data_IF_077026763447
#
_entry.id   IF_077026763447
#
_cell.length_a   1.000
_cell.length_b   1.000
_cell.length_c   1.000
_cell.angle_alpha   90.00
_cell.angle_beta   90.00
_cell.angle_gamma   90.00
#
_symmetry.space_group_name_H-M   'P 1'
#
loop_
_entity.id
_entity.type
_entity.pdbx_description
1 polymer ?
#
# COMPACT_ATOMS: atom_id res chain seq x y z
N UNK A 1 -10.85 -27.69 -48.00
CA UNK A 1 -10.28 -26.56 -47.95
C UNK A 1 -10.16 -25.57 -47.10
N UNK A 2 -9.84 -26.14 -45.74
CA UNK A 2 -9.62 -25.34 -44.32
C UNK A 2 -8.01 -24.62 -44.30
N UNK A 3 -8.69 -23.04 -44.22
CA UNK A 3 -7.71 -22.45 -44.25
C UNK A 3 -7.29 -22.37 -42.38
N UNK A 4 -5.95 -22.37 -42.39
CA UNK A 4 -5.10 -22.65 -40.90
C UNK A 4 -5.17 -21.24 -40.43
N UNK A 5 -5.92 -20.56 -39.61
CA UNK A 5 -5.86 -19.06 -38.70
C UNK A 5 -4.48 -19.54 -37.81
N UNK A 6 -3.73 -18.74 -38.01
CA UNK A 6 -2.58 -18.72 -37.65
C UNK A 6 -2.89 -17.96 -35.98
N UNK A 7 -2.71 -19.24 -34.99
CA UNK A 7 -2.62 -18.69 -33.27
C UNK A 7 -2.27 -16.97 -32.83
N UNK A 8 -1.76 -16.62 -33.39
CA UNK A 8 -0.93 -15.01 -33.12
C UNK A 8 -2.09 -14.20 -33.14
N UNK A 9 -2.96 -14.41 -34.56
CA UNK A 9 -3.89 -13.82 -34.86
C UNK A 9 -5.15 -13.84 -33.69
N UNK A 10 -5.57 -14.83 -33.34
CA UNK A 10 -6.44 -15.15 -31.85
C UNK A 10 -6.02 -14.61 -30.73
N UNK A 11 -4.72 -13.94 -30.56
CA UNK A 11 -4.57 -13.72 -29.76
C UNK A 11 -4.34 -12.30 -28.99
N UNK A 12 -4.14 -11.74 -30.32
CA UNK A 12 -4.04 -10.41 -30.63
C UNK A 12 -5.69 -9.93 -30.44
N UNK A 13 -6.29 -10.64 -31.02
CA UNK A 13 -8.13 -10.07 -31.07
C UNK A 13 -8.47 -10.65 -29.46
N UNK A 14 -8.07 -11.35 -29.00
CA UNK A 14 -8.14 -11.59 -27.29
C UNK A 14 -7.77 -10.67 -26.01
N UNK A 15 -6.81 -9.75 -26.52
CA UNK A 15 -6.28 -8.92 -25.92
C UNK A 15 -6.64 -7.56 -26.46
N UNK A 16 -7.63 -7.57 -27.23
CA UNK A 16 -8.52 -5.80 -27.82
C UNK A 16 -10.00 -5.81 -27.23
N UNK A 17 -10.59 -7.42 -26.51
CA UNK A 17 -11.78 -7.29 -25.91
C UNK A 17 -11.32 -7.26 -24.60
N UNK A 18 -10.44 -7.19 -24.15
CA UNK A 18 -10.62 -7.03 -22.45
C UNK A 18 -10.08 -5.99 -21.73
N UNK A 19 -9.91 -4.96 -23.01
CA UNK A 19 -10.26 -3.12 -22.34
C UNK A 19 -10.93 -2.64 -22.23
N UNK A 20 -12.29 -2.95 -22.09
CA UNK A 20 -13.52 -2.44 -21.72
C UNK A 20 -14.14 -2.51 -20.24
N UNK A 21 -13.62 -1.54 -19.01
CA UNK A 21 -13.58 -2.14 -17.84
C UNK A 21 -12.87 -1.03 -17.24
N UNK A 22 -12.35 0.06 -17.38
CA UNK A 22 -11.56 0.96 -16.35
C UNK A 22 -12.68 1.90 -16.30
N UNK A 23 -13.54 2.49 -16.21
CA UNK A 23 -14.08 3.99 -15.87
C UNK A 23 -13.40 4.58 -14.47
N UNK A 24 -12.11 5.42 -14.50
CA UNK A 24 -11.65 5.97 -13.70
C UNK A 24 -12.87 6.44 -12.86
N UNK A 25 -13.65 5.93 -11.95
CA UNK A 25 -14.67 6.54 -11.04
C UNK A 25 -13.88 7.10 -9.58
N UNK A 26 -13.78 8.46 -9.69
CA UNK A 26 -13.52 8.85 -8.31
C UNK A 26 -14.64 8.96 -7.44
N UNK A 27 -15.23 8.23 -6.61
CA UNK A 27 -16.54 8.53 -5.73
C UNK A 27 -16.78 7.19 -5.45
N UNK A 28 -16.79 6.67 -4.30
CA UNK A 28 -17.78 5.42 -4.30
C UNK A 28 -17.57 4.36 -4.11
N UNK A 29 -17.37 3.16 -3.28
CA UNK A 29 -17.47 1.90 -3.14
C UNK A 29 -18.61 1.47 -4.31
N UNK A 30 -18.51 0.04 -4.48
CA UNK A 30 -19.80 -0.52 -5.69
C UNK A 30 -21.09 -0.83 -3.99
N UNK A 31 -21.28 0.03 -2.66
CA UNK A 31 -22.49 -0.08 -2.29
C UNK A 31 -22.34 1.33 -1.30
N UNK A 32 -21.52 2.22 -1.92
CA UNK A 32 -21.88 3.74 -2.14
C UNK A 32 -20.82 4.07 -0.45
N UNK A 33 -20.42 3.21 -0.07
CA UNK A 33 -18.87 3.78 1.03
C UNK A 33 -18.21 4.58 0.36
N UNK A 34 -17.51 5.95 1.21
CA UNK A 34 -16.70 6.47 0.68
C UNK A 34 -15.24 5.61 0.27
N UNK A 35 -14.80 6.47 -0.93
CA UNK A 35 -13.48 5.86 -1.24
C UNK A 35 -12.37 5.84 -0.39
N UNK A 36 -12.28 3.91 -0.67
CA UNK A 36 -11.39 3.72 0.39
C UNK A 36 -10.13 3.84 -0.20
N UNK A 37 -9.28 4.78 0.38
CA UNK A 37 -7.80 4.76 0.19
C UNK A 37 -7.37 4.00 0.68
N UNK A 38 -7.53 3.33 1.32
CA UNK A 38 -6.30 1.74 2.01
C UNK A 38 -7.43 0.82 2.92
N UNK A 39 -7.04 -0.32 3.07
CA UNK A 39 -7.53 -1.38 3.82
C UNK A 39 -6.30 -2.16 3.87
N UNK A 40 -6.55 -2.96 5.50
CA UNK A 40 -5.78 -3.21 6.52
C UNK A 40 -5.42 -4.60 5.88
N UNK A 41 -5.33 -4.72 4.74
CA UNK A 41 -5.28 -5.86 3.77
C UNK A 41 -4.84 -5.58 2.42
N UNK A 42 -3.47 -6.62 3.03
CA UNK A 42 -2.56 -6.48 1.49
C UNK A 42 -3.12 -6.73 0.04
N UNK A 43 -3.21 -5.73 -0.86
CA UNK A 43 -3.73 -5.99 -1.96
C UNK A 43 -2.83 -5.64 -3.51
N UNK A 44 -1.88 -6.58 -3.67
CA UNK A 44 -0.68 -6.66 -4.53
C UNK A 44 -1.61 -7.77 -5.39
N UNK A 45 -0.90 -7.01 -6.41
CA UNK A 45 -1.00 -8.38 -7.91
C UNK A 45 -1.48 -9.53 -7.36
N UNK A 46 -2.94 -10.11 -7.57
CA UNK A 46 -3.13 -11.63 -6.49
C UNK A 46 -2.81 -12.30 -5.21
N UNK A 47 -1.90 -10.91 -4.58
CA UNK A 47 -1.61 -11.79 -2.92
C UNK A 47 -0.48 -12.18 -2.83
N UNK A 48 0.36 -12.03 -4.17
CA UNK A 48 1.84 -12.47 -4.23
C UNK A 48 3.01 -11.94 -3.12
N UNK A 49 2.84 -10.67 -2.12
CA UNK A 49 3.56 -10.56 -1.32
C UNK A 49 3.00 -10.40 -0.26
N UNK A 50 1.90 -10.39 0.07
CA UNK A 50 0.60 -11.64 1.04
C UNK A 50 0.69 -12.92 1.39
N UNK A 51 2.02 -13.11 0.63
CA UNK A 51 3.09 -14.95 0.64
C UNK A 51 3.45 -14.65 2.07
N UNK A 52 2.78 -15.44 3.05
CA UNK A 52 3.67 -16.90 3.72
C UNK A 52 4.94 -16.40 4.56
N UNK A 53 4.96 -14.93 5.67
CA UNK A 53 5.40 -14.78 6.32
C UNK A 53 7.14 -13.68 5.73
N UNK A 54 6.79 -13.07 4.69
CA UNK A 54 7.76 -12.43 3.87
C UNK A 54 6.93 -10.82 4.45
N UNK A 55 5.81 -10.60 4.86
CA UNK A 55 5.40 -9.30 5.05
C UNK A 55 5.91 -8.54 5.75
N UNK A 56 4.95 -7.10 6.39
CA UNK A 56 5.63 -6.51 7.79
C UNK A 56 5.92 -7.18 8.58
N UNK A 57 6.96 -7.28 9.10
CA UNK A 57 7.39 -7.81 10.21
C UNK A 57 7.33 -6.99 12.00
N UNK A 58 7.25 -7.78 13.13
CA UNK A 58 6.69 -7.18 14.32
C UNK A 58 8.11 -6.38 14.60
N UNK A 59 8.27 -5.75 15.44
CA UNK A 59 9.22 -4.96 15.66
C UNK A 59 10.06 -3.74 15.01
N UNK A 60 9.61 -4.39 13.76
CA UNK A 60 10.56 -3.39 12.52
C UNK A 60 9.48 -2.39 11.93
N UNK A 61 9.52 -1.44 12.81
CA UNK A 61 8.78 0.24 12.78
C UNK A 61 9.44 1.00 12.63
N UNK A 62 9.37 2.19 12.01
CA UNK A 62 9.90 3.14 12.20
C UNK A 62 9.11 4.47 13.11
N UNK A 63 9.36 5.46 13.62
CA UNK A 63 8.55 6.33 14.69
C UNK A 63 8.65 7.45 13.53
N UNK A 64 7.42 7.75 12.98
CA UNK A 64 6.87 9.35 12.53
C UNK A 64 6.67 10.17 13.34
N UNK A 65 6.80 11.22 13.21
CA UNK A 65 6.39 12.60 14.28
C UNK A 65 5.42 13.31 13.64
N UNK A 66 4.16 13.56 13.76
CA UNK A 66 3.02 14.25 13.40
C UNK A 66 3.19 15.67 13.49
N UNK A 67 2.44 16.58 12.80
CA UNK A 67 2.65 18.12 13.25
C UNK A 67 2.10 18.63 14.37
N UNK A 68 1.52 17.77 15.24
CA UNK A 68 1.34 17.91 17.06
C UNK A 68 2.11 17.77 17.80
N UNK A 69 3.67 16.70 16.97
CA UNK A 69 4.71 15.88 17.72
C UNK A 69 4.22 14.42 18.51
N UNK A 70 3.51 14.24 17.94
CA UNK A 70 2.94 12.57 18.51
C UNK A 70 3.17 11.75 17.35
N UNK A 71 3.44 10.29 17.97
CA UNK A 71 4.60 9.65 17.73
C UNK A 71 3.56 8.26 16.84
N UNK A 72 3.46 8.26 15.60
CA UNK A 72 3.09 6.99 14.65
C UNK A 72 4.47 6.24 13.99
N UNK A 73 3.86 4.53 14.78
CA UNK A 73 4.31 3.76 14.04
C UNK A 73 4.28 3.63 12.29
N UNK A 74 5.48 3.81 11.38
CA UNK A 74 5.30 3.77 9.89
C UNK A 74 5.99 2.44 10.11
N UNK A 75 5.75 1.37 9.02
CA UNK A 75 6.27 0.22 8.11
C UNK A 75 5.57 0.18 6.78
N UNK A 76 6.83 0.11 5.96
CA UNK A 76 6.69 -0.50 4.36
C UNK A 76 7.49 -1.54 4.12
N UNK A 77 6.49 -2.26 2.65
CA UNK A 77 7.22 -3.19 2.19
C UNK A 77 7.57 -2.97 1.46
N UNK A 78 7.92 -1.54 0.47
CA UNK A 78 7.98 -1.47 -0.73
C UNK A 78 7.07 -1.17 -1.67
N UNK A 79 5.55 -2.16 -2.03
CA UNK A 79 4.19 -1.86 -2.20
C UNK A 79 3.45 -1.14 -1.31
N UNK A 80 3.26 -1.28 -0.28
CA UNK A 80 2.15 -1.01 0.76
C UNK A 80 3.14 -0.58 2.19
N UNK A 81 2.65 0.63 2.49
CA UNK A 81 2.37 1.04 3.73
C UNK A 81 1.87 1.14 4.77
N UNK A 82 1.88 0.68 5.86
CA UNK A 82 1.10 0.92 7.10
C UNK A 82 1.27 1.85 8.27
N UNK A 83 0.40 2.35 9.01
CA UNK A 83 0.83 3.09 9.98
C UNK A 83 -0.50 3.24 11.16
N UNK A 84 0.10 3.84 12.48
CA UNK A 84 -1.31 3.65 13.59
C UNK A 84 -0.06 4.72 14.34
N UNK A 85 -1.00 5.27 14.97
CA UNK A 85 -0.69 6.25 16.55
C UNK A 85 0.13 5.18 17.16
N UNK A 86 1.04 4.95 18.28
CA UNK A 86 1.98 4.87 19.13
C UNK A 86 1.06 5.40 20.50
N UNK A 87 0.90 4.29 21.45
CA UNK A 87 0.17 4.71 22.08
C UNK A 87 1.00 4.13 23.39
N UNK A 88 0.78 4.75 25.09
CA UNK A 88 1.33 4.53 25.93
C UNK A 88 0.59 3.64 26.47
N UNK A 89 0.97 2.18 26.72
CA UNK A 89 0.54 0.95 26.92
C UNK A 89 0.03 0.84 28.76
N UNK A 90 0.27 2.15 29.46
CA UNK A 90 -0.74 2.24 30.60
C UNK A 90 -1.99 3.39 30.72
N UNK A 91 -1.69 4.07 29.84
CA UNK A 91 -2.90 5.16 29.48
C UNK A 91 -3.72 5.06 28.17
N UNK A 92 -2.74 4.81 27.53
CA UNK A 92 -3.92 4.40 26.58
C UNK A 92 -3.97 5.56 25.42
N UNK A 93 -2.89 6.64 25.76
CA UNK A 93 -2.76 8.02 24.84
C UNK A 93 -2.25 8.13 24.25
N UNK A 94 -2.06 8.53 23.11
CA UNK A 94 -1.03 8.79 22.20
C UNK A 94 0.37 9.12 22.79
N UNK A 95 1.83 9.06 22.65
CA UNK A 95 2.87 9.41 22.67
C UNK A 95 3.46 10.36 22.13
N UNK A 96 3.56 11.71 23.08
CA UNK A 96 3.64 12.63 22.33
C UNK A 96 4.67 13.19 22.87
N UNK A 97 5.98 14.05 22.42
CA UNK A 97 6.81 14.75 23.01
C UNK A 97 7.56 15.62 21.99
N UNK A 98 8.48 16.33 22.49
CA UNK A 98 9.48 17.11 21.66
C UNK A 98 10.78 16.91 21.41
N UNK A 99 11.19 16.15 21.08
CA UNK A 99 12.51 15.18 21.14
C UNK A 99 12.84 15.12 19.64
N UNK A 100 12.14 14.98 18.90
CA UNK A 100 12.21 15.01 17.53
C UNK A 100 11.22 16.52 16.81
N UNK A 101 11.75 16.79 15.66
CA UNK A 101 10.85 17.63 14.81
C UNK A 101 9.69 17.16 14.54
N UNK A 102 8.36 17.85 14.39
CA UNK A 102 7.32 17.06 13.42
C UNK A 102 7.91 17.10 12.14
N UNK A 103 7.51 15.98 11.42
CA UNK A 103 7.44 15.62 9.90
C UNK A 103 8.69 14.80 10.19
N UNK A 104 9.20 14.37 11.20
CA UNK A 104 10.93 13.65 11.05
C UNK A 104 10.78 12.29 11.08
N UNK A 105 11.15 11.41 10.39
CA UNK A 105 11.23 9.76 10.91
C UNK A 105 12.68 9.58 11.40
N UNK A 106 11.86 8.40 12.17
CA UNK A 106 13.39 7.75 13.10
C UNK A 106 13.30 6.51 13.11
N UNK A 107 14.68 6.17 12.29
CA UNK A 107 14.57 4.60 11.97
C UNK A 107 14.15 4.48 10.58
N UNK A 108 14.21 3.16 10.22
CA UNK A 108 14.34 2.98 8.88
C UNK A 108 12.60 2.17 8.76
N UNK A 109 11.89 2.68 8.27
CA UNK A 109 10.53 2.19 7.96
C UNK A 109 10.22 0.79 6.89
N UNK A 110 11.30 0.74 6.28
CA UNK A 110 11.84 -0.74 5.17
C UNK A 110 11.58 -1.60 6.10
N UNK A 111 11.07 -2.95 5.49
CA UNK A 111 11.21 -4.28 5.55
C UNK A 111 12.32 -5.11 4.61
N UNK A 112 11.79 -4.51 3.47
CA UNK A 112 12.44 -5.00 2.40
C UNK A 112 13.14 -3.76 1.29
N UNK A 113 13.65 -4.27 0.43
CA UNK A 113 14.20 -3.77 -1.14
C UNK A 113 13.52 -3.13 -1.80
N UNK A 114 12.78 -2.89 -2.33
CA UNK A 114 11.60 -3.12 -3.20
C UNK A 114 11.48 -1.43 -3.48
N UNK A 115 11.82 -0.73 -4.61
CA UNK A 115 11.68 0.50 -4.71
C UNK A 115 10.88 1.01 -4.31
N UNK A 116 10.72 2.56 -3.83
CA UNK A 116 9.62 3.37 -3.43
C UNK A 116 9.37 4.48 -4.82
N UNK A 117 7.81 4.25 -5.36
CA UNK A 117 7.73 4.93 -6.67
C UNK A 117 7.23 5.91 -6.11
N UNK A 118 8.49 6.71 -6.07
CA UNK A 118 7.65 8.44 -6.22
C UNK A 118 7.26 8.73 -7.23
N UNK A 119 6.24 9.45 -7.49
CA UNK A 119 5.69 10.33 -9.11
C UNK A 119 7.02 11.83 -9.26
N UNK A 120 7.67 11.73 -9.61
CA UNK A 120 8.66 13.07 -10.70
C UNK A 120 7.80 14.03 -10.32
N UNK A 121 8.47 15.22 -9.58
CA UNK A 121 8.10 16.51 -9.05
C UNK A 121 8.14 17.14 -10.08
#
# INVERSE_FOLDING_TARGET
MMRNVTFPAVLMLLSALAGCGMTPTRGTGPDGEPPLLAKPQDKTIFGLDAQKGRGLVDGQAAIAYDPDGCQIWIIDDGAEGYSSRRRDPVSGMPVCDTRVKPGYVVGDPRVNRVPDWRPVR
#
